data_IF_514520932800
#
_entry.id   IF_514520932800
#
_cell.length_a   1.000
_cell.length_b   1.000
_cell.length_c   1.000
_cell.angle_alpha   90.00
_cell.angle_beta   90.00
_cell.angle_gamma   90.00
#
_symmetry.space_group_name_H-M   'P 1'
#
loop_
_entity.id
_entity.type
_entity.pdbx_description
1 polymer ?
#
# COMPACT_ATOMS: atom_id res chain seq x y z
N UNK A 1 -2.08 13.52 7.23
CA UNK A 1 -1.31 12.96 6.07
C UNK A 1 -0.06 12.90 6.19
N UNK A 2 0.96 11.82 5.84
CA UNK A 2 2.22 11.90 5.60
C UNK A 2 2.66 12.59 4.61
N UNK A 3 4.00 13.36 4.43
CA UNK A 3 4.72 13.95 2.68
C UNK A 3 4.93 13.00 1.90
N UNK A 4 4.45 12.93 0.99
CA UNK A 4 4.78 12.09 -0.33
C UNK A 4 6.49 11.45 0.24
N UNK A 5 7.06 10.73 -0.12
CA UNK A 5 8.61 10.58 -0.94
C UNK A 5 8.56 10.64 -1.89
N UNK A 6 7.50 9.48 -2.78
CA UNK A 6 7.23 9.38 -4.10
C UNK A 6 6.00 9.36 -4.75
N UNK A 7 5.79 9.43 -6.02
CA UNK A 7 4.09 9.22 -6.56
C UNK A 7 4.13 8.11 -6.61
N UNK A 8 2.66 7.08 -7.09
CA UNK A 8 2.44 5.82 -7.34
C UNK A 8 2.49 5.55 -8.71
N UNK A 9 3.31 6.57 -9.82
CA UNK A 9 3.81 5.79 -11.52
C UNK A 9 5.53 5.95 -11.38
N UNK A 10 6.16 6.35 -9.98
CA UNK A 10 7.41 6.57 -10.85
C UNK A 10 8.70 5.08 -9.72
N UNK A 11 8.33 4.45 -9.05
CA UNK A 11 8.89 3.18 -8.48
C UNK A 11 9.13 1.79 -9.65
N UNK A 12 10.30 1.44 -9.41
CA UNK A 12 10.63 0.55 -10.34
C UNK A 12 11.85 0.12 -9.40
N UNK A 13 12.52 -1.30 -9.64
CA UNK A 13 13.41 -1.98 -9.15
C UNK A 13 14.84 -1.14 -9.01
N UNK A 14 14.54 0.06 -9.22
CA UNK A 14 16.00 0.90 -8.40
C UNK A 14 15.56 1.07 -7.12
N UNK A 15 14.09 0.88 -6.86
CA UNK A 15 13.58 1.70 -5.52
C UNK A 15 14.08 0.22 -4.14
N UNK A 16 13.95 -0.61 -4.75
CA UNK A 16 13.87 -2.08 -3.99
C UNK A 16 14.55 -1.62 -2.82
N UNK A 17 13.74 -2.28 -1.27
CA UNK A 17 14.50 -2.20 -0.13
C UNK A 17 14.73 -0.33 0.39
N UNK A 18 14.03 0.62 -0.70
CA UNK A 18 13.72 1.75 -0.12
C UNK A 18 12.63 1.66 0.72
N UNK A 19 12.70 2.62 1.94
CA UNK A 19 11.28 3.02 2.48
C UNK A 19 10.94 4.36 1.81
N UNK A 20 9.37 4.36 1.17
CA UNK A 20 8.91 4.92 0.73
C UNK A 20 7.57 5.53 1.44
N UNK A 21 6.86 6.90 1.19
CA UNK A 21 5.70 7.32 1.81
C UNK A 21 4.56 7.62 0.35
N UNK A 22 3.31 6.63 0.12
CA UNK A 22 2.66 7.00 -0.72
C UNK A 22 1.36 7.55 -0.35
N UNK A 23 0.59 8.34 -1.07
CA UNK A 23 -0.41 8.61 -1.11
C UNK A 23 -1.72 8.64 -2.52
N UNK A 24 -2.55 8.14 -2.23
CA UNK A 24 -3.49 8.26 -2.86
C UNK A 24 -4.48 7.72 -2.85
N UNK A 25 -5.72 6.97 -3.50
CA UNK A 25 -6.82 6.76 -3.13
C UNK A 25 -6.91 5.24 -3.90
N UNK A 26 -7.51 4.26 -3.57
CA UNK A 26 -7.94 2.69 -3.44
C UNK A 26 -8.59 2.46 -4.72
N UNK A 27 -7.95 1.94 -5.57
CA UNK A 27 -8.27 1.69 -7.28
C UNK A 27 -8.31 -0.01 -7.48
N UNK A 28 -8.49 -0.68 -6.29
CA UNK A 28 -8.46 -2.08 -6.47
C UNK A 28 -8.04 -2.94 -5.42
N UNK A 29 -9.03 -3.90 -5.01
CA UNK A 29 -8.56 -4.80 -3.61
C UNK A 29 -8.70 -6.24 -4.03
N UNK A 30 -7.65 -6.82 -3.72
CA UNK A 30 -7.87 -8.07 -3.82
C UNK A 30 -7.46 -9.10 -2.67
N UNK A 31 -7.98 -10.44 -2.13
CA UNK A 31 -7.69 -10.83 -1.18
C UNK A 31 -7.06 -12.24 -1.72
N UNK A 32 -6.00 -12.61 -0.50
CA UNK A 32 -4.81 -14.20 -0.79
C UNK A 32 -4.72 -14.68 0.53
N UNK A 33 -5.68 -14.84 1.30
CA UNK A 33 -5.63 -15.87 2.40
C UNK A 33 -5.71 -14.76 3.70
N UNK A 34 -4.26 -14.68 4.23
CA UNK A 34 -3.50 -13.57 4.89
C UNK A 34 -2.84 -12.92 4.54
N UNK A 35 -3.36 -12.09 3.59
CA UNK A 35 -2.35 -10.93 2.77
C UNK A 35 -3.71 -10.42 1.66
N UNK A 36 -3.77 -8.66 1.91
CA UNK A 36 -4.55 -7.71 1.09
C UNK A 36 -3.35 -7.10 0.43
N UNK A 37 -4.59 -7.33 -1.11
CA UNK A 37 -3.52 -6.45 -1.70
C UNK A 37 -4.42 -5.04 -2.60
N UNK A 38 -3.68 -4.02 -2.16
CA UNK A 38 -4.84 -2.93 -2.62
C UNK A 38 -3.40 -2.45 -4.04
N UNK A 39 -4.08 -1.62 -4.97
CA UNK A 39 -3.92 -0.84 -6.16
C UNK A 39 -4.11 0.72 -5.50
N UNK A 40 -3.02 1.74 -4.72
CA UNK A 40 -3.13 2.46 -4.56
C UNK A 40 -2.89 3.30 -5.74
N UNK A 41 -3.72 4.37 -6.10
CA UNK A 41 -3.49 5.19 -7.35
C UNK A 41 -3.26 6.66 -6.70
N UNK A 42 -2.77 7.46 -7.61
CA UNK A 42 -2.97 8.90 -7.87
C UNK A 42 -2.68 9.13 -9.38
N UNK A 43 -2.58 10.66 -9.35
CA UNK A 43 -2.53 11.21 -10.75
C UNK A 43 -1.59 10.70 -11.74
N UNK A 44 -0.48 9.87 -11.48
CA UNK A 44 0.38 9.59 -11.85
C UNK A 44 0.78 8.48 -12.30
N UNK A 45 -0.03 7.05 -11.39
CA UNK A 45 0.13 5.96 -11.80
C UNK A 45 -0.51 5.46 -10.93
N UNK A 46 -0.47 3.87 -10.74
CA UNK A 46 -0.79 2.93 -9.52
C UNK A 46 0.48 2.36 -9.21
N UNK A 47 0.19 1.58 -7.36
CA UNK A 47 1.87 1.11 -7.03
C UNK A 47 0.64 -0.01 -6.09
N UNK A 48 0.95 -1.51 -6.56
CA UNK A 48 0.13 -2.26 -5.34
C UNK A 48 1.34 -2.28 -4.23
N UNK A 49 0.35 -2.40 -3.03
CA UNK A 49 0.51 -2.46 -1.73
C UNK A 49 -0.43 -3.77 -1.55
N UNK A 50 1.17 -4.06 -0.52
CA UNK A 50 0.18 -5.22 0.58
C UNK A 50 0.85 -5.25 1.91
N UNK A 51 -0.72 -5.62 2.50
CA UNK A 51 -1.27 -5.63 3.86
C UNK A 51 -1.18 -7.05 4.24
N UNK A 52 0.00 -7.07 5.31
CA UNK A 52 -0.44 -8.72 6.05
C UNK A 52 -0.46 -8.46 7.17
N UNK A 53 -0.93 -9.80 7.34
CA UNK A 53 -1.71 -10.27 8.49
C UNK A 53 -1.16 -10.31 9.99
N UNK A 54 0.24 -10.63 9.37
CA UNK A 54 1.01 -10.77 10.99
C UNK A 54 1.48 -9.52 11.06
N UNK A 55 1.85 -8.53 10.31
CA UNK A 55 2.14 -7.15 10.45
C UNK A 55 1.10 -6.31 11.42
N UNK A 56 0.05 -6.57 10.53
CA UNK A 56 -0.87 -5.86 11.46
C UNK A 56 -2.22 -6.97 12.08
N UNK A 57 -1.95 -7.45 13.03
CA UNK A 57 -2.75 -8.63 13.50
C UNK A 57 -4.25 -8.17 14.16
N UNK A 58 -4.40 -6.68 14.65
CA UNK A 58 -5.32 -6.41 15.26
C UNK A 58 -6.49 -5.09 14.11
N UNK A 59 -5.73 -5.05 13.11
CA UNK A 59 -6.32 -4.21 12.35
C UNK A 59 -6.38 -4.62 11.14
N UNK A 60 -5.87 -6.30 11.14
CA UNK A 60 -6.54 -6.75 9.32
C UNK A 60 -7.89 -6.90 8.98
N UNK A 61 -8.61 -7.06 10.14
CA UNK A 61 -10.36 -6.93 9.92
C UNK A 61 -10.82 -5.90 9.41
N UNK A 62 -9.98 -4.22 9.60
CA UNK A 62 -10.58 -3.11 8.97
C UNK A 62 -9.66 -2.68 7.87
N UNK A 63 -8.48 -3.47 7.70
CA UNK A 63 -7.95 -3.93 5.76
C UNK A 63 -8.61 -4.16 5.19
N UNK A 64 -9.68 -5.82 5.26
CA UNK A 64 -10.85 -6.40 4.58
C UNK A 64 -11.62 -5.53 4.39
N UNK A 65 -12.16 -4.38 5.01
CA UNK A 65 -13.12 -3.37 4.68
C UNK A 65 -12.83 -2.40 4.10
N UNK A 66 -11.61 -2.15 3.65
CA UNK A 66 -11.33 -0.87 2.73
C UNK A 66 -12.03 -0.79 1.35
N UNK A 67 -12.31 0.14 0.66
CA UNK A 67 -13.15 0.13 -0.50
C UNK A 67 -12.39 1.21 -0.95
N UNK A 68 -12.72 0.71 -2.65
CA UNK A 68 -12.45 1.95 -3.43
C UNK A 68 -12.89 2.58 -3.61
N UNK A 69 -12.12 4.11 -3.84
CA UNK A 69 -12.40 5.32 -3.91
C UNK A 69 -11.39 5.39 -2.20
N UNK A 70 -11.54 4.44 -1.22
CA UNK A 70 -11.06 5.53 0.25
C UNK A 70 -9.81 6.05 -0.13
N UNK A 71 -9.03 6.98 0.39
CA UNK A 71 -8.16 7.87 0.67
C UNK A 71 -6.81 7.25 1.69
N UNK A 72 -5.41 6.98 0.73
CA UNK A 72 -4.80 6.17 1.83
C UNK A 72 -3.32 7.18 1.69
N UNK A 73 -2.82 7.32 2.98
CA UNK A 73 -1.41 7.65 2.83
C UNK A 73 -0.83 6.51 3.63
N UNK A 74 0.38 5.64 3.27
CA UNK A 74 1.18 4.96 3.42
C UNK A 74 2.66 4.67 3.37
N UNK A 75 3.38 4.43 4.34
CA UNK A 75 4.94 4.28 4.47
C UNK A 75 4.80 2.78 4.44
N UNK A 76 6.07 2.09 3.29
CA UNK A 76 6.24 0.71 3.34
C UNK A 76 7.91 0.77 2.39
N UNK A 77 8.30 -0.66 2.64
CA UNK A 77 9.58 -0.50 2.00
C UNK A 77 9.02 -1.66 0.85
N UNK A 78 9.80 -1.04 -0.55
CA UNK A 78 9.44 -1.47 -1.65
C UNK A 78 10.17 -3.01 -2.05
N UNK A 79 9.52 -3.90 -2.55
CA UNK A 79 10.25 -5.15 -2.97
C UNK A 79 9.42 -5.56 -3.99
N UNK A 80 10.50 -7.13 -4.79
CA UNK A 80 9.88 -7.21 -5.42
C UNK A 80 8.95 -7.96 -5.70
N UNK A 81 7.77 -8.26 -6.67
CA UNK A 81 6.85 -8.67 -6.78
C UNK A 81 7.38 -10.28 -7.41
N UNK A 82 6.83 -11.86 -6.59
CA UNK A 82 7.08 -12.75 -7.14
C UNK A 82 6.96 -13.01 -9.04
N UNK A 83 7.72 -13.39 -9.78
CA UNK A 83 7.33 -13.64 -10.87
C UNK A 83 6.51 -13.51 -11.69
N UNK A 84 5.52 -14.50 -11.37
CA UNK A 84 4.31 -14.66 -11.35
C UNK A 84 2.90 -13.59 -11.27
N UNK A 85 3.35 -12.86 -10.42
CA UNK A 85 2.74 -11.58 -10.25
C UNK A 85 3.08 -10.11 -10.63
N UNK A 86 4.50 -10.17 -11.34
CA UNK A 86 4.90 -9.22 -12.61
C UNK A 86 3.40 -9.04 -13.20
N UNK A 87 3.64 -7.59 -13.25
CA UNK A 87 2.08 -7.22 -14.08
C UNK A 87 2.56 -6.14 -15.41
N UNK A 88 2.94 -6.14 -16.35
CA UNK A 88 4.16 -5.70 -17.11
C UNK A 88 2.57 -4.44 -17.78
N UNK A 89 1.54 -4.51 -17.60
CA UNK A 89 0.57 -3.47 -17.70
C UNK A 89 0.67 -2.16 -16.92
N UNK A 90 1.46 -1.89 -15.95
CA UNK A 90 1.68 -1.40 -15.03
C UNK A 90 2.95 -0.82 -14.99
N UNK A 91 3.67 0.44 -14.75
CA UNK A 91 4.58 0.97 -14.91
C UNK A 91 5.30 0.58 -13.52
N UNK A 92 4.75 0.08 -12.29
CA UNK A 92 5.35 -0.02 -11.09
C UNK A 92 5.40 -1.38 -11.10
N UNK A 93 5.17 -2.42 -12.02
CA UNK A 93 4.47 -3.51 -12.28
C UNK A 93 5.04 -5.12 -11.92
N UNK A 94 6.40 -4.58 -11.43
CA UNK A 94 7.49 -5.20 -11.03
C UNK A 94 8.04 -5.60 -9.62
N UNK A 95 6.84 -4.37 -9.22
CA UNK A 95 7.67 -4.28 -7.56
C UNK A 95 6.17 -3.61 -6.79
N UNK A 96 6.44 -4.13 -5.74
CA UNK A 96 5.28 -4.25 -4.51
C UNK A 96 5.43 -3.41 -3.21
N UNK A 97 4.87 -2.90 -2.50
CA UNK A 97 4.69 -2.07 -1.64
C UNK A 97 4.65 -2.40 0.26
N UNK A 98 5.10 -3.23 0.61
CA UNK A 98 5.30 -3.94 2.22
C UNK A 98 4.69 -2.67 3.10
N UNK A 99 3.23 -2.30 3.32
CA UNK A 99 3.17 -1.32 3.70
C UNK A 99 3.55 -2.15 5.82
N UNK A 100 3.93 -0.71 6.45
CA UNK A 100 4.53 -1.05 7.74
C UNK A 100 3.09 0.02 8.15
N UNK A 101 3.22 1.26 7.87
CA UNK A 101 2.39 2.20 8.66
C UNK A 101 1.62 2.65 7.39
N UNK A 102 -0.15 3.14 7.47
CA UNK A 102 -0.97 3.54 7.15
C UNK A 102 -2.02 4.38 7.90
N UNK A 103 -2.79 5.39 7.04
CA UNK A 103 -3.30 6.38 7.73
C UNK A 103 -4.58 6.21 6.47
N UNK A 104 -6.08 5.94 7.11
CA UNK A 104 -6.65 6.39 5.96
C UNK A 104 -7.56 8.25 6.17
N UNK A 105 -8.47 8.54 5.31
CA UNK A 105 -8.50 9.32 5.13
C UNK A 105 -10.31 9.23 4.78
N UNK A 106 -11.07 10.51 6.15
CA UNK A 106 -12.42 10.61 5.27
C UNK A 106 -12.26 12.41 5.37
N UNK A 107 -13.98 12.17 4.45
CA UNK A 107 -14.50 13.41 4.58
C UNK A 107 -14.55 14.54 5.69
N UNK A 108 -14.82 13.66 6.89
CA UNK A 108 -14.98 14.72 7.75
C UNK A 108 -13.93 14.83 8.69
N UNK A 109 -12.95 14.17 8.92
CA UNK A 109 -11.77 13.88 9.76
C UNK A 109 -10.85 12.40 9.22
N UNK A 110 -9.33 12.64 9.18
CA UNK A 110 -8.49 12.14 9.07
C UNK A 110 -7.95 11.34 10.11
N UNK A 111 -8.43 10.01 9.81
CA UNK A 111 -8.00 8.96 10.78
C UNK A 111 -6.61 8.60 11.86
N UNK A 112 -6.29 8.35 12.82
CA UNK A 112 -4.75 8.28 13.38
C UNK A 112 -4.28 7.58 12.66
N UNK A 113 -2.53 7.45 12.67
CA UNK A 113 -1.61 6.65 11.49
C UNK A 113 -2.15 5.08 12.44
N UNK A 114 -1.81 3.77 11.56
CA UNK A 114 -1.45 2.58 12.63
C UNK A 114 -0.26 2.47 11.93
N UNK A 115 0.70 2.11 12.75
CA UNK A 115 1.72 1.67 12.89
C UNK A 115 1.80 -0.07 13.19
N UNK A 116 2.35 -0.67 11.89
CA UNK A 116 2.38 -2.00 12.11
C UNK A 116 3.21 -2.86 13.71
N UNK A 117 2.42 -3.51 14.31
CA UNK A 117 2.68 -4.03 15.65
C UNK A 117 3.81 -5.11 15.48
N UNK A 118 4.82 -4.58 15.87
CA UNK A 118 6.26 -4.88 16.28
C UNK A 118 6.51 -6.31 17.15
N UNK A 119 5.96 -5.88 18.38
CA UNK A 119 6.20 -6.82 19.26
C UNK A 119 4.85 -8.06 19.23
N UNK A 120 4.58 -7.88 18.34
CA UNK A 120 3.30 -8.98 18.30
C UNK A 120 3.97 -10.72 18.00
#
# INVERSE_FOLDING_TARGET
MLKRTHNCGELNKNNLNNTVILNGWINKVRFHGQVVFVDLRDRYGKTQLVFNSETFPKEFEKIKKLSMEDVLSVCGDVQERIANAINSDMKTGEIEVSVKEFQMLSESAPLPFITADRNA
#
